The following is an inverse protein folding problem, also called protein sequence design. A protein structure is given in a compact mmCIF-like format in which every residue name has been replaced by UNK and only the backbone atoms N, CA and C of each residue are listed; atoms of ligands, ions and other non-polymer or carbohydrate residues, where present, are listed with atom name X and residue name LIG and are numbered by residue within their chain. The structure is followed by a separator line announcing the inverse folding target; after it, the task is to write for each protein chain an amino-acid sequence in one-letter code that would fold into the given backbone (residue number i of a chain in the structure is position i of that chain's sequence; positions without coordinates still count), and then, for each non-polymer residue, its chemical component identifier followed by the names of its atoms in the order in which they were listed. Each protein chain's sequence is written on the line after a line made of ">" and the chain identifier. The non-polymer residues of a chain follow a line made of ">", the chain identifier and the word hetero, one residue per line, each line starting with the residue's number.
data_IF_505083755730
#
_entry.id   IF_505083755730
#
_cell.length_a   1.000
_cell.length_b   1.000
_cell.length_c   1.000
_cell.angle_alpha   90.00
_cell.angle_beta   90.00
_cell.angle_gamma   90.00
#
_symmetry.space_group_name_H-M   'P 1'
#
loop_
_entity.id
_entity.type
_entity.pdbx_description
1 polymer ?
#
# COMPACT_ATOMS: atom_id res chain seq x y z
N UNK A 1 -4.03 -4.32 -19.12
CA UNK A 1 -3.38 -4.13 -17.44
C UNK A 1 -3.39 -2.86 -17.79
N UNK A 2 -3.34 -2.56 -16.66
CA UNK A 2 -3.45 -1.23 -15.82
C UNK A 2 -2.22 -0.39 -16.16
N UNK A 3 -1.56 0.87 -16.85
CA UNK A 3 -0.66 1.51 -16.81
C UNK A 3 -0.55 2.64 -15.54
N UNK A 4 0.48 2.07 -14.42
CA UNK A 4 0.49 2.81 -13.25
C UNK A 4 1.41 3.82 -13.57
N UNK A 5 0.88 5.17 -13.06
CA UNK A 5 1.51 6.31 -13.98
C UNK A 5 2.61 6.64 -11.79
N UNK A 6 3.38 7.55 -12.24
CA UNK A 6 4.14 7.83 -11.42
C UNK A 6 3.13 8.79 -10.31
N UNK A 7 2.22 8.48 -9.52
CA UNK A 7 2.22 9.25 -8.57
C UNK A 7 2.02 8.92 -7.54
N UNK A 8 1.90 9.27 -6.21
CA UNK A 8 1.48 8.80 -4.88
C UNK A 8 -0.28 8.32 -4.78
N UNK A 9 -0.84 7.19 -4.45
CA UNK A 9 -2.16 6.19 -4.53
C UNK A 9 -2.24 6.15 -2.90
N UNK A 10 -3.80 6.13 -2.78
CA UNK A 10 -3.97 5.76 -1.54
C UNK A 10 -5.34 5.11 -1.63
N UNK A 11 -5.47 3.59 -1.42
CA UNK A 11 -6.23 2.76 -1.76
C UNK A 11 -7.02 2.37 -0.52
N UNK A 12 -7.71 2.96 0.16
CA UNK A 12 -8.29 2.66 1.43
C UNK A 12 -9.64 2.38 1.12
N UNK A 13 -9.81 1.10 2.50
CA UNK A 13 -11.30 0.40 2.41
C UNK A 13 -11.46 -0.05 3.91
N UNK A 14 -12.45 -0.49 4.12
CA UNK A 14 -12.78 -0.93 5.37
C UNK A 14 -12.02 -2.17 5.98
N UNK A 15 -12.27 -2.73 7.30
CA UNK A 15 -11.75 -3.55 7.86
C UNK A 15 -12.57 -4.54 6.60
N UNK A 16 -11.86 -6.28 6.32
CA UNK A 16 -12.39 -6.56 5.61
C UNK A 16 -12.59 -6.56 4.03
N UNK A 17 -12.25 -5.72 3.76
CA UNK A 17 -12.12 -5.19 2.24
C UNK A 17 -10.89 -5.87 1.40
N UNK A 18 -10.82 -5.87 0.40
CA UNK A 18 -9.60 -6.45 -0.50
C UNK A 18 -8.11 -6.20 -0.77
N UNK A 19 -8.13 -5.17 0.33
CA UNK A 19 -6.77 -4.32 0.57
C UNK A 19 -5.55 -4.84 0.06
N UNK A 20 -5.32 -6.03 0.87
CA UNK A 20 -4.15 -6.86 1.28
C UNK A 20 -3.72 -7.67 -0.03
N UNK A 21 -4.88 -8.24 -0.47
CA UNK A 21 -5.38 -9.18 -1.61
C UNK A 21 -4.82 -8.11 -3.07
N UNK A 22 -5.43 -7.21 -3.37
CA UNK A 22 -5.29 -6.01 -4.32
C UNK A 22 -3.77 -6.11 -4.37
N UNK A 23 -2.79 -5.32 -2.93
CA UNK A 23 -1.68 -4.92 -3.13
C UNK A 23 -0.37 -6.04 -3.03
N UNK A 24 -0.93 -7.45 -3.34
CA UNK A 24 -0.37 -8.76 -3.38
C UNK A 24 -0.88 -8.72 -4.87
N UNK A 25 -1.52 -8.47 -5.61
CA UNK A 25 -1.56 -8.87 -7.11
C UNK A 25 -1.07 -7.66 -7.76
N UNK A 26 -0.83 -6.44 -7.38
CA UNK A 26 -0.11 -5.49 -7.81
C UNK A 26 1.23 -5.73 -7.73
N UNK A 27 1.93 -6.39 -6.79
CA UNK A 27 3.38 -7.07 -6.46
C UNK A 27 3.14 -7.86 -7.84
N UNK A 28 2.94 -9.21 -7.98
CA UNK A 28 2.21 -10.31 -9.04
C UNK A 28 2.57 -10.05 -10.43
N UNK A 29 1.69 -8.76 -10.94
CA UNK A 29 1.46 -8.01 -12.11
C UNK A 29 2.84 -7.68 -12.71
N UNK A 30 3.16 -7.32 -11.61
CA UNK A 30 4.71 -6.52 -12.20
C UNK A 30 5.60 -7.50 -12.59
N UNK A 31 5.80 -8.35 -11.35
CA UNK A 31 6.43 -9.69 -11.59
C UNK A 31 6.75 -10.32 -12.72
N UNK A 32 4.96 -10.43 -13.09
CA UNK A 32 4.72 -10.88 -14.77
C UNK A 32 5.24 -10.53 -15.74
N UNK A 33 5.89 -9.26 -15.28
CA UNK A 33 5.80 -8.07 -16.26
C UNK A 33 7.72 -8.48 -16.98
N UNK A 34 8.07 -9.01 -15.90
CA UNK A 34 9.59 -8.78 -15.93
C UNK A 34 10.39 -7.58 -14.82
N UNK A 35 8.98 -6.60 -14.09
CA UNK A 35 9.32 -5.68 -13.33
C UNK A 35 9.72 -5.91 -11.81
N UNK A 36 9.98 -5.25 -11.03
CA UNK A 36 9.97 -5.01 -9.92
C UNK A 36 9.26 -4.12 -9.02
N UNK A 37 8.47 -4.82 -8.29
CA UNK A 37 7.60 -4.05 -7.17
C UNK A 37 8.00 -4.44 -5.71
N UNK A 38 8.42 -3.11 -5.14
CA UNK A 38 8.81 -3.55 -3.73
C UNK A 38 7.99 -3.03 -2.79
N UNK A 39 7.41 -4.26 -2.14
CA UNK A 39 6.41 -4.48 -1.14
C UNK A 39 6.90 -4.52 0.09
N UNK A 40 6.38 -2.95 0.77
CA UNK A 40 6.83 -3.35 2.28
C UNK A 40 5.68 -2.64 3.45
N UNK A 41 5.62 -2.67 4.78
CA UNK A 41 4.94 -2.50 5.43
C UNK A 41 4.86 -1.59 6.85
N UNK A 42 5.01 -1.12 7.80
CA UNK A 42 5.17 -0.49 8.86
C UNK A 42 5.23 -1.53 9.50
N UNK A 43 6.78 -1.89 10.79
CA UNK A 43 7.08 -3.02 11.64
C UNK A 43 5.80 -2.41 12.70
N UNK A 44 5.08 -3.03 12.98
CA UNK A 44 4.55 -2.34 14.25
C UNK A 44 4.69 -3.96 15.95
N UNK A 45 5.79 -5.32 15.33
CA UNK A 45 5.76 -5.88 16.28
C UNK A 45 7.14 -6.31 15.98
N UNK A 46 8.14 -6.30 17.13
CA UNK A 46 9.30 -6.95 17.05
C UNK A 46 8.79 -8.89 16.41
N UNK A 47 8.38 -9.20 16.22
CA UNK A 47 7.47 -10.79 16.05
C UNK A 47 7.09 -10.82 14.97
N UNK A 48 6.99 -10.02 14.39
CA UNK A 48 6.30 -9.76 12.83
C UNK A 48 7.46 -10.48 12.07
N UNK A 49 6.86 -11.16 11.05
CA UNK A 49 7.81 -12.04 10.30
C UNK A 49 8.35 -11.57 8.80
N UNK A 50 8.02 -10.21 8.60
CA UNK A 50 8.06 -9.51 7.29
C UNK A 50 7.62 -10.03 6.20
N UNK A 51 5.77 -10.77 6.13
CA UNK A 51 5.52 -11.24 4.97
C UNK A 51 4.00 -10.36 5.17
N UNK A 52 3.53 -10.10 3.95
CA UNK A 52 2.11 -9.54 3.88
C UNK A 52 1.71 -11.18 3.46
N UNK A 53 0.21 -11.03 4.20
CA UNK A 53 -0.72 -12.18 4.19
C UNK A 53 -2.42 -11.73 4.34
N UNK A 54 -2.80 -12.56 3.06
CA UNK A 54 -4.57 -11.76 2.71
C UNK A 54 -4.94 -13.38 3.31
N UNK A 55 -7.11 -12.79 3.43
CA UNK A 55 -7.61 -13.59 4.23
C UNK A 55 -7.29 -14.83 3.11
N UNK A 56 -7.14 -14.65 1.76
CA UNK A 56 -7.36 -15.97 1.12
C UNK A 56 -6.66 -16.56 0.90
N UNK A 57 -5.45 -16.88 1.44
CA UNK A 57 -4.08 -17.30 1.66
C UNK A 57 -2.62 -16.93 1.18
N UNK A 58 -3.14 -15.87 0.01
CA UNK A 58 -1.80 -15.48 -0.53
C UNK A 58 -0.99 -14.64 0.34
N UNK A 59 0.52 -14.65 0.06
CA UNK A 59 1.33 -14.53 1.03
C UNK A 59 2.69 -13.99 0.16
N UNK A 60 3.39 -12.85 0.62
CA UNK A 60 4.51 -12.86 -0.20
C UNK A 60 5.24 -11.97 0.82
N UNK A 61 6.81 -12.07 0.94
CA UNK A 61 7.20 -11.33 1.57
C UNK A 61 8.08 -10.08 1.28
N UNK A 62 7.80 -9.21 2.41
CA UNK A 62 8.07 -7.73 2.18
C UNK A 62 9.23 -7.02 3.48
N UNK A 63 9.55 -5.94 3.02
CA UNK A 63 10.46 -5.40 3.57
C UNK A 63 9.50 -4.33 4.90
N UNK A 64 10.42 -3.57 5.61
CA UNK A 64 9.77 -3.22 6.40
C UNK A 64 9.92 -1.49 6.02
N UNK A 65 8.83 -0.16 5.95
CA UNK A 65 8.82 0.76 6.25
C UNK A 65 10.29 1.56 6.67
N UNK A 66 10.45 1.55 7.88
CA UNK A 66 11.85 1.95 8.59
C UNK A 66 12.77 1.37 7.76
N UNK A 67 12.92 0.63 6.97
CA UNK A 67 14.29 -0.21 6.19
C UNK A 67 14.12 0.74 4.72
N UNK A 68 12.42 1.12 4.65
CA UNK A 68 12.53 1.61 3.58
C UNK A 68 13.42 3.12 3.22
N UNK A 69 13.14 3.99 4.47
CA UNK A 69 13.91 5.27 4.65
C UNK A 69 14.90 5.33 4.31
N UNK A 70 15.65 4.09 4.76
CA UNK A 70 16.70 4.48 5.19
C UNK A 70 17.38 3.94 3.40
N UNK A 71 16.89 3.24 2.54
CA UNK A 71 17.43 3.44 1.19
C UNK A 71 17.60 4.07 0.48
N UNK A 72 18.96 4.39 -0.47
CA UNK A 72 19.45 5.56 -1.19
C UNK A 72 18.69 5.29 -2.12
N UNK A 73 18.88 6.98 -3.04
CA UNK A 73 18.02 6.57 -4.08
C UNK A 73 18.29 5.42 -5.14
N UNK A 74 20.09 5.44 -5.48
CA UNK A 74 19.81 4.31 -6.38
C UNK A 74 19.53 2.91 -6.18
N UNK A 75 19.58 2.85 -4.66
CA UNK A 75 18.52 1.19 -4.66
C UNK A 75 17.35 1.62 -4.95
N UNK A 76 16.63 2.59 -4.65
CA UNK A 76 15.35 2.77 -4.61
C UNK A 76 15.10 2.76 -6.31
N UNK A 77 15.85 3.00 -7.14
CA UNK A 77 15.83 3.05 -8.45
C UNK A 77 15.82 1.63 -9.28
N UNK A 78 16.20 1.20 -8.91
CA UNK A 78 16.21 -0.80 -9.02
C UNK A 78 14.67 -1.06 -9.04
N UNK A 79 13.71 -0.47 -8.54
CA UNK A 79 12.25 -0.92 -8.14
C UNK A 79 11.24 -0.15 -9.12
N UNK A 80 10.32 -0.86 -9.70
CA UNK A 80 9.68 -0.13 -10.92
C UNK A 80 7.96 0.76 -10.27
N UNK A 81 7.99 0.39 -8.86
CA UNK A 81 7.12 0.59 -8.01
C UNK A 81 6.98 -0.18 -6.62
N UNK A 82 6.82 1.18 -5.62
CA UNK A 82 6.32 1.15 -4.33
C UNK A 82 5.02 0.58 -3.83
N UNK A 83 4.64 -0.79 -3.31
CA UNK A 83 3.57 -1.09 -2.32
C UNK A 83 3.29 -1.03 -1.08
N UNK A 84 2.43 -0.10 -0.67
CA UNK A 84 2.59 -0.12 0.91
C UNK A 84 1.90 -0.69 1.68
N UNK A 85 1.49 -1.56 2.18
CA UNK A 85 0.37 -2.26 2.94
C UNK A 85 0.50 -1.68 4.48
N UNK A 86 -0.73 -1.80 5.38
CA UNK A 86 -1.04 -1.00 6.11
C UNK A 86 -0.05 0.62 6.32
N UNK A 87 -0.45 1.07 5.54
CA UNK A 87 0.00 2.80 5.78
C UNK A 87 -1.14 3.28 6.59
N UNK A 88 -2.05 2.91 6.93
CA UNK A 88 -2.42 3.70 8.14
C UNK A 88 -1.65 3.99 9.36
N UNK A 89 -0.19 3.11 9.55
CA UNK A 89 0.30 3.36 10.63
C UNK A 89 1.60 3.94 10.38
N UNK A 90 2.07 4.68 8.90
CA UNK A 90 3.16 5.17 8.76
C UNK A 90 2.46 6.28 9.59
N UNK A 91 4.18 6.99 9.93
CA UNK A 91 4.09 8.57 10.12
C UNK A 91 4.37 9.46 8.94
N UNK A 92 3.73 11.26 9.83
CA UNK A 92 3.71 11.77 8.23
C UNK A 92 5.17 11.77 7.54
N UNK A 93 6.50 11.71 7.90
CA UNK A 93 7.76 12.06 7.64
C UNK A 93 7.65 10.22 6.31
N UNK A 94 7.26 9.39 7.11
CA UNK A 94 7.24 8.16 5.78
C UNK A 94 6.48 8.74 4.86
N UNK A 95 4.79 9.57 4.79
CA UNK A 95 4.72 9.92 3.29
C UNK A 95 5.47 10.87 2.90
N UNK A 96 6.12 11.94 3.66
CA UNK A 96 7.23 12.90 2.80
C UNK A 96 8.28 11.94 2.26
N UNK A 97 8.42 10.91 2.16
CA UNK A 97 9.31 9.97 1.76
C UNK A 97 8.98 9.50 0.87
N UNK A 98 7.53 8.82 0.96
CA UNK A 98 6.54 8.72 -0.16
C UNK A 98 6.48 9.60 -1.49
N UNK A 99 6.55 10.84 -1.25
CA UNK A 99 6.56 12.07 -2.18
C UNK A 99 7.88 11.96 -2.99
N UNK A 100 8.88 11.75 -2.11
CA UNK A 100 10.41 11.98 -2.39
C UNK A 100 10.45 11.12 -3.88
N UNK A 101 9.74 9.56 -3.57
CA UNK A 101 9.94 8.86 -4.61
C UNK A 101 9.34 8.86 -5.80
N UNK A 102 8.06 9.21 -5.79
CA UNK A 102 7.61 10.07 -6.47
C UNK A 102 7.81 11.04 -7.47
N UNK A 103 7.89 12.45 -6.59
CA UNK A 103 8.20 13.34 -7.33
C UNK A 103 9.88 13.50 -7.78
N UNK A 104 10.52 13.13 -7.29
CA UNK A 104 11.98 12.95 -7.79
C UNK A 104 12.52 11.53 -8.09
N UNK A 105 12.28 10.37 -8.24
CA UNK A 105 12.71 9.11 -8.54
C UNK A 105 11.56 8.97 -9.78
N UNK A 106 10.34 9.69 -9.99
CA UNK A 106 9.45 8.95 -10.66
C UNK A 106 8.68 7.61 -10.55
N UNK A 107 8.80 6.82 -9.42
CA UNK A 107 8.13 5.48 -9.37
C UNK A 107 7.13 5.91 -8.14
N UNK A 108 6.01 5.30 -9.19
CA UNK A 108 4.79 5.05 -8.40
C UNK A 108 5.01 4.37 -6.80
N UNK A 109 3.72 5.06 -6.00
CA UNK A 109 3.86 4.11 -4.90
C UNK A 109 2.60 4.10 -4.54
N UNK A 110 1.99 2.94 -4.34
CA UNK A 110 0.34 2.41 -3.92
C UNK A 110 0.10 2.08 -2.48
N UNK A 111 -0.28 3.28 -2.47
CA UNK A 111 -0.55 2.56 -0.24
C UNK A 111 -1.76 2.30 -0.32
N UNK A 112 -2.00 0.96 0.72
CA UNK A 112 -2.91 0.33 0.92
C UNK A 112 -4.00 0.59 2.46
N UNK A 113 -4.66 0.95 3.08
CA UNK A 113 -5.07 0.62 4.31
C UNK A 113 -6.26 1.30 4.97
N UNK A 114 -6.46 1.51 5.97
CA UNK A 114 -7.58 2.30 6.59
C UNK A 114 -7.45 3.60 7.01
N UNK A 115 -8.85 4.27 6.33
CA UNK A 115 -8.81 5.64 6.29
C UNK A 115 -9.27 6.57 8.18
N UNK A 116 -9.97 5.49 8.67
CA UNK A 116 -10.78 5.83 10.22
C UNK A 116 -10.45 5.08 11.01
N UNK A 117 -10.00 5.00 12.25
CA UNK A 117 -10.35 3.87 13.14
C UNK A 117 -11.73 3.75 13.60
N UNK A 118 -11.92 2.94 14.36
CA UNK A 118 -13.53 2.49 14.89
C UNK A 118 -14.77 4.06 15.41
N UNK A 119 -13.30 4.59 15.50
CA UNK A 119 -13.99 5.72 16.59
C UNK A 119 -14.30 7.27 15.16
N UNK A 120 -13.95 6.59 14.30
CA UNK A 120 -13.92 7.58 12.94
C UNK A 120 -12.96 8.33 13.19
N UNK A 121 -12.17 8.53 13.83
CA UNK A 121 -10.55 8.91 13.69
C UNK A 121 -9.60 8.80 12.73
N UNK A 122 -9.16 9.68 11.97
CA UNK A 122 -8.14 9.60 11.06
C UNK A 122 -6.76 8.73 11.45
N UNK A 123 -6.48 7.83 11.31
CA UNK A 123 -4.73 7.42 11.38
C UNK A 123 -4.20 8.21 10.84
N UNK A 124 -2.70 8.62 11.85
CA UNK A 124 -1.90 9.26 10.88
C UNK A 124 -1.68 9.36 9.50
N UNK A 125 -0.65 8.11 9.23
CA UNK A 125 -0.47 7.70 7.87
C UNK A 125 -1.82 8.10 6.80
N UNK A 126 -3.20 7.72 7.19
CA UNK A 126 -4.16 7.94 6.54
C UNK A 126 -4.56 9.43 6.29
N UNK A 127 -4.52 10.42 7.52
CA UNK A 127 -4.93 11.63 7.54
C UNK A 127 -3.39 12.70 6.40
N UNK A 128 -2.50 11.63 6.04
CA UNK A 128 -1.43 12.52 5.54
C UNK A 128 -1.57 11.77 4.25
N UNK A 129 -1.76 11.02 3.82
CA UNK A 129 -1.60 10.25 2.36
C UNK A 129 -3.40 11.00 2.02
N UNK A 130 -4.27 11.40 2.75
CA UNK A 130 -5.57 12.20 2.15
C UNK A 130 -5.52 13.21 2.09
N UNK A 131 -4.57 13.92 2.46
CA UNK A 131 -4.07 15.37 2.13
C UNK A 131 -2.82 15.18 1.32
N UNK A 132 -2.09 14.27 0.85
CA UNK A 132 -1.09 14.56 -0.18
C UNK A 132 -1.25 13.76 -1.39
N UNK A 133 -2.06 12.26 -1.28
CA UNK A 133 -2.20 11.80 -2.13
C UNK A 133 -2.77 12.40 -3.82
N UNK A 134 -2.14 11.89 -4.77
CA UNK A 134 -2.26 12.38 -6.09
C UNK A 134 -3.85 11.79 -6.92
N UNK A 135 -3.77 9.94 -6.24
CA UNK A 135 -5.12 9.55 -6.50
C UNK A 135 -5.50 9.17 -5.06
N UNK A 136 -6.65 8.86 -5.24
CA UNK A 136 -7.72 8.46 -3.81
C UNK A 136 -8.69 7.30 -4.30
N UNK A 137 -8.36 6.50 -3.48
CA UNK A 137 -9.66 5.47 -4.12
C UNK A 137 -10.21 4.21 -3.58
N UNK A 138 -11.27 4.35 -2.85
CA UNK A 138 -12.17 3.26 -2.01
C UNK A 138 -12.30 1.90 -2.75
N UNK A 139 -11.75 0.66 -2.14
CA UNK A 139 -11.56 -0.32 -2.01
C UNK A 139 -13.33 -1.00 -1.73
N UNK A 140 -14.17 -1.69 -2.39
CA UNK A 140 -15.08 -1.93 -1.43
C UNK A 140 -14.90 -3.63 -1.16
N UNK A 141 -15.79 -3.67 -0.29
CA UNK A 141 -15.90 -5.03 0.24
C UNK A 141 -16.60 -6.27 -0.40
N UNK A 142 -16.13 -7.29 -1.00
CA UNK A 142 -16.58 -8.51 -1.88
C UNK A 142 -17.85 -8.80 -0.89
N UNK A 143 -19.14 -9.01 -1.79
CA UNK A 143 -20.34 -9.62 -0.83
C UNK A 143 -20.49 -10.96 -1.21
N UNK A 144 -20.76 -11.93 -0.42
CA UNK A 144 -20.40 -13.46 -0.87
C UNK A 144 -21.86 -13.37 -0.20
N UNK A 145 -22.91 -12.66 -0.53
CA UNK A 145 -24.34 -13.17 -0.32
C UNK A 145 -25.11 -13.53 -1.49
N UNK A 146 -24.86 -13.87 -2.43
CA UNK A 146 -25.79 -14.26 -3.74
C UNK A 146 -26.05 -13.87 -4.81
N UNK A 147 -26.41 -12.17 -4.35
CA UNK A 147 -26.81 -11.33 -4.94
C UNK A 147 -26.09 -10.38 -5.84
N UNK A 148 -24.77 -10.41 -5.88
CA UNK A 148 -23.93 -9.31 -6.07
C UNK A 148 -24.05 -8.32 -6.02
N UNK A 149 -25.11 -7.64 -5.34
CA UNK A 149 -25.10 -6.44 -4.78
C UNK A 149 -23.93 -6.44 -3.64
N UNK A 150 -23.46 -4.76 -3.79
CA UNK A 150 -22.13 -4.20 -2.80
C UNK A 150 -22.73 -4.89 -1.20
N UNK A 151 -21.81 -5.20 -0.67
CA UNK A 151 -21.95 -5.49 0.46
C UNK A 151 -21.43 -3.93 1.77
N UNK A 152 -22.37 -3.03 1.57
CA UNK A 152 -21.47 -1.83 2.21
C UNK A 152 -22.11 -1.95 3.69
#
# INVERSE_FOLDING_TARGET
>A
MENIMAKLYFRHGAMGSSKTANALMVVYNYYERGKNALLVKPQLDTRDEGVVRSRMGLEQKCKYVEDLVKMTDDELREYDCVVVDEAQFCKKSDIEFFEHIVDDLSIPVICYGLRTDFRREPFEGSLWLLAWADVIEELKTVCWCGDGASCN
#
